data_IF_993338306346
#
_entry.id   IF_993338306346
#
_cell.length_a   1.000
_cell.length_b   1.000
_cell.length_c   1.000
_cell.angle_alpha   90.00
_cell.angle_beta   90.00
_cell.angle_gamma   90.00
#
_symmetry.space_group_name_H-M   'P 1'
#
loop_
_entity.id
_entity.type
_entity.pdbx_description
1 polymer ?
#
# COMPACT_ATOMS: atom_id res chain seq x y z
N UNK A 1 4.29 -16.42 -19.70
CA UNK A 1 2.73 -15.57 -20.09
C UNK A 1 1.83 -16.26 -19.28
N UNK A 2 0.94 -17.00 -19.34
CA UNK A 2 -0.30 -17.21 -18.90
C UNK A 2 0.01 -17.39 -17.53
N UNK A 3 0.73 -18.03 -16.91
CA UNK A 3 1.13 -18.28 -15.52
C UNK A 3 1.16 -17.01 -14.87
N UNK A 4 2.12 -16.26 -14.89
CA UNK A 4 2.42 -14.67 -14.25
C UNK A 4 1.32 -13.94 -14.45
N UNK A 5 0.13 -14.01 -15.65
CA UNK A 5 -0.86 -13.24 -15.59
C UNK A 5 -1.87 -13.92 -14.57
N UNK A 6 -2.10 -15.25 -14.49
CA UNK A 6 -3.13 -15.56 -13.56
C UNK A 6 -3.07 -15.54 -12.10
N UNK A 7 -1.35 -15.22 -11.90
CA UNK A 7 -1.09 -15.37 -10.32
C UNK A 7 -1.12 -13.32 -9.97
N UNK A 8 -0.96 -12.82 -11.26
CA UNK A 8 -1.57 -11.10 -11.27
C UNK A 8 -2.61 -10.92 -10.98
N UNK A 9 -3.65 -11.75 -11.65
CA UNK A 9 -5.15 -12.01 -11.83
C UNK A 9 -5.53 -12.26 -9.91
N UNK A 10 -5.22 -13.16 -9.91
CA UNK A 10 -5.11 -14.16 -8.34
C UNK A 10 -4.71 -12.86 -7.18
N UNK A 11 -3.82 -11.91 -7.49
CA UNK A 11 -3.50 -10.99 -6.38
C UNK A 11 -4.20 -9.93 -6.59
N UNK A 12 -4.50 -9.52 -7.37
CA UNK A 12 -5.87 -8.20 -7.69
C UNK A 12 -7.38 -8.70 -7.27
N UNK A 13 -7.56 -10.22 -7.50
CA UNK A 13 -8.74 -10.55 -6.76
C UNK A 13 -9.24 -10.77 -5.57
N UNK A 14 -8.05 -10.98 -4.59
CA UNK A 14 -7.22 -10.99 -3.13
C UNK A 14 -7.14 -9.56 -2.87
N UNK A 15 -6.46 -8.76 -3.33
CA UNK A 15 -6.47 -7.50 -2.64
C UNK A 15 -7.73 -6.41 -2.68
N UNK A 16 -8.46 -6.77 -3.85
CA UNK A 16 -10.12 -6.43 -3.91
C UNK A 16 -10.85 -6.61 -3.32
N UNK A 17 -10.52 -7.96 -1.97
CA UNK A 17 -11.43 -7.86 -0.64
C UNK A 17 -11.61 -6.74 -0.08
N UNK A 18 -9.99 -6.29 0.12
CA UNK A 18 -9.60 -5.10 1.02
C UNK A 18 -10.76 -4.00 0.83
N UNK A 19 -11.05 -3.04 -0.06
CA UNK A 19 -12.31 -2.42 -0.03
C UNK A 19 -13.71 -2.56 0.28
N UNK A 20 -13.85 -3.97 -0.09
CA UNK A 20 -15.48 -4.96 0.48
C UNK A 20 -15.17 -5.12 1.71
N UNK A 21 -14.12 -5.13 2.77
CA UNK A 21 -14.25 -5.39 3.83
C UNK A 21 -14.26 -3.96 4.84
N UNK A 22 -13.28 -2.88 3.99
CA UNK A 22 -13.52 -1.38 4.66
C UNK A 22 -14.80 -0.75 4.52
N UNK A 23 -16.11 -1.08 3.19
CA UNK A 23 -17.03 -1.30 3.03
C UNK A 23 -17.98 -1.37 4.20
N UNK A 24 -17.90 -3.01 4.26
CA UNK A 24 -18.53 -3.81 5.32
C UNK A 24 -18.50 -3.10 6.72
N UNK A 25 -17.25 -2.68 6.88
CA UNK A 25 -16.84 -2.02 8.28
C UNK A 25 -17.25 -0.43 8.19
N UNK A 26 -17.40 0.17 7.57
CA UNK A 26 -18.24 1.45 7.48
C UNK A 26 -19.41 1.81 7.43
N UNK A 27 -19.75 0.30 7.20
CA UNK A 27 -21.82 0.17 6.90
C UNK A 27 -21.83 -0.38 8.58
N UNK A 28 -21.39 -1.32 9.04
CA UNK A 28 -21.98 -2.30 9.95
C UNK A 28 -20.87 -2.70 11.55
N UNK A 29 -19.90 -1.54 11.45
CA UNK A 29 -19.02 -1.48 12.48
C UNK A 29 -20.13 -1.64 14.25
N UNK A 30 -19.65 -2.43 14.89
CA UNK A 30 -20.40 -2.22 16.24
C UNK A 30 -20.56 -0.87 16.68
N UNK A 31 -21.11 0.06 17.54
CA UNK A 31 -21.23 1.45 17.76
C UNK A 31 -20.41 1.09 18.96
N UNK A 32 -19.76 0.38 19.41
CA UNK A 32 -18.73 0.56 21.23
C UNK A 32 -17.69 0.48 20.36
N UNK A 33 -17.14 0.57 19.24
CA UNK A 33 -15.46 0.82 18.77
C UNK A 33 -15.64 2.28 19.20
N UNK A 34 -13.97 2.43 19.35
CA UNK A 34 -13.95 3.83 18.95
C UNK A 34 -13.58 4.23 17.36
N UNK A 35 -14.44 5.53 16.97
CA UNK A 35 -14.68 6.22 15.53
C UNK A 35 -12.97 6.41 14.80
N UNK A 36 -12.23 6.78 15.87
CA UNK A 36 -11.08 7.00 15.19
C UNK A 36 -9.82 5.61 14.62
N UNK A 37 -10.05 4.75 15.69
CA UNK A 37 -9.70 3.10 14.98
C UNK A 37 -10.05 3.05 13.97
N UNK A 38 -11.94 2.61 14.02
CA UNK A 38 -12.61 2.07 12.92
C UNK A 38 -12.02 3.01 11.12
N UNK A 39 -12.02 4.08 11.52
CA UNK A 39 -11.80 5.19 10.47
C UNK A 39 -10.07 4.71 9.70
N UNK A 40 -9.67 4.76 10.94
CA UNK A 40 -7.82 4.39 10.56
C UNK A 40 -8.20 2.95 9.61
N UNK A 41 -8.55 1.38 10.21
CA UNK A 41 -8.86 0.67 9.73
C UNK A 41 -9.63 0.52 8.31
N UNK A 42 -10.55 1.31 8.08
CA UNK A 42 -11.14 1.67 7.07
C UNK A 42 -10.06 1.95 5.89
N UNK A 43 -9.53 3.28 6.22
CA UNK A 43 -8.54 3.87 5.55
C UNK A 43 -7.10 3.23 4.91
N UNK A 44 -7.08 2.48 6.09
CA UNK A 44 -5.83 1.18 5.85
C UNK A 44 -6.22 0.30 4.90
N UNK A 45 -7.24 -0.46 4.83
CA UNK A 45 -7.91 -1.15 3.79
C UNK A 45 -8.10 -0.62 2.81
N UNK A 46 -8.55 0.39 2.21
CA UNK A 46 -8.75 1.13 1.06
C UNK A 46 -7.22 1.43 0.38
N UNK A 47 -6.22 2.54 1.68
CA UNK A 47 -5.14 2.88 1.20
C UNK A 47 -4.28 1.16 0.63
N UNK A 48 -4.18 0.41 1.00
CA UNK A 48 -3.57 -0.94 0.49
C UNK A 48 -3.91 -1.85 -0.60
N UNK A 49 -5.27 -1.21 -1.02
CA UNK A 49 -5.75 -1.88 -2.21
C UNK A 49 -5.51 -0.28 -3.29
N UNK A 50 -5.61 0.75 -2.82
CA UNK A 50 -5.25 1.79 -3.74
C UNK A 50 -3.81 1.83 -4.44
N UNK A 51 -2.85 2.00 -3.14
CA UNK A 51 -1.19 2.00 -3.48
C UNK A 51 -0.64 0.89 -3.29
N UNK A 52 -0.86 -0.83 -2.37
CA UNK A 52 -0.32 -1.89 -2.83
C UNK A 52 -0.88 -2.16 -4.39
N UNK A 53 -2.10 -2.38 -4.49
CA UNK A 53 -2.24 -3.07 -6.14
C UNK A 53 -1.77 -2.21 -6.97
N UNK A 54 -1.82 -0.97 -7.13
CA UNK A 54 -1.50 0.26 -8.00
C UNK A 54 0.13 0.00 -8.44
N UNK A 55 0.80 0.16 -7.10
CA UNK A 55 1.93 -0.29 -7.19
C UNK A 55 2.46 -1.24 -7.81
N UNK A 56 2.14 -2.71 -6.80
CA UNK A 56 1.73 -3.94 -7.61
C UNK A 56 1.99 -4.25 -8.83
N UNK A 57 1.37 -3.72 -9.65
CA UNK A 57 0.58 -3.73 -10.92
C UNK A 57 1.93 -3.33 -11.97
N UNK A 58 2.29 -2.40 -11.51
CA UNK A 58 3.55 -1.85 -12.11
C UNK A 58 4.74 -2.63 -11.66
N UNK A 59 5.08 -3.04 -10.60
CA UNK A 59 6.19 -3.64 -10.13
C UNK A 59 6.11 -5.32 -10.74
N UNK A 60 5.11 -5.71 -11.23
CA UNK A 60 4.85 -7.32 -11.79
C UNK A 60 5.33 -7.13 -13.11
N UNK A 61 5.67 -5.83 -13.76
CA UNK A 61 5.80 -5.99 -15.05
C UNK A 61 7.98 -5.44 -15.07
N UNK A 62 8.27 -4.92 -13.88
CA UNK A 62 9.64 -4.43 -13.36
C UNK A 62 10.68 -5.16 -13.01
N UNK A 63 11.85 -5.20 -13.42
CA UNK A 63 12.91 -5.91 -13.14
C UNK A 63 13.66 -4.88 -11.74
N UNK A 64 13.47 -5.53 -10.98
CA UNK A 64 14.98 -5.30 -9.85
C UNK A 64 15.92 -4.73 -9.87
N UNK A 65 16.64 -3.55 -9.78
CA UNK A 65 18.10 -3.56 -10.00
C UNK A 65 18.71 -4.11 -9.74
N UNK A 66 20.32 -4.82 -10.58
CA UNK A 66 20.60 -5.20 -10.11
C UNK A 66 22.28 -4.51 -9.88
N UNK A 67 23.09 -5.94 -8.39
CA UNK A 67 24.21 -4.93 -7.63
C UNK A 67 23.75 -4.98 -5.91
N UNK A 68 24.68 -4.46 -5.11
CA UNK A 68 24.31 -4.47 -3.87
C UNK A 68 23.40 -3.12 -3.34
N UNK A 69 22.17 -3.69 -3.22
CA UNK A 69 21.50 -2.95 -2.41
C UNK A 69 21.48 -3.13 -0.83
N UNK A 70 20.40 -2.24 -0.07
CA UNK A 70 20.48 -2.07 1.22
C UNK A 70 20.46 -3.54 2.20
N UNK A 71 21.36 -3.43 3.23
CA UNK A 71 20.84 -4.65 4.21
C UNK A 71 19.64 -4.87 4.40
N UNK A 72 19.37 -6.51 4.37
CA UNK A 72 17.97 -7.00 4.63
C UNK A 72 17.11 -7.00 3.85
N UNK A 73 16.89 -6.07 3.15
CA UNK A 73 15.80 -5.33 1.68
C UNK A 73 16.28 -5.82 0.16
N UNK A 74 18.03 -6.05 0.19
CA UNK A 74 18.07 -5.76 -1.09
C UNK A 74 18.05 -4.18 -1.89
N UNK A 75 17.23 -3.48 -1.51
CA UNK A 75 15.83 -2.33 -2.20
C UNK A 75 17.39 -1.25 -2.56
N UNK A 76 16.97 -0.66 -3.91
CA UNK A 76 17.86 0.40 -4.17
C UNK A 76 17.18 1.75 -4.18
N UNK A 77 17.67 2.94 -3.01
CA UNK A 77 16.90 3.70 -2.83
C UNK A 77 17.22 5.08 -3.77
N UNK A 78 17.93 4.91 -4.26
CA UNK A 78 18.67 5.57 -5.57
C UNK A 78 17.89 5.64 -6.79
N UNK A 79 17.45 4.72 -7.37
CA UNK A 79 15.90 4.68 -8.37
C UNK A 79 16.25 3.42 -8.74
N UNK A 80 14.61 3.54 -9.41
CA UNK A 80 14.41 2.06 -10.71
C UNK A 80 13.86 0.70 -9.42
N UNK A 81 13.82 0.98 -8.54
CA UNK A 81 13.30 0.06 -7.56
C UNK A 81 11.76 0.20 -6.99
N UNK A 82 11.10 -0.40 -7.72
CA UNK A 82 9.74 -0.03 -7.14
C UNK A 82 8.98 -1.01 -5.48
N UNK A 83 10.08 -1.80 -5.20
CA UNK A 83 9.56 -2.76 -4.10
C UNK A 83 9.77 -1.80 -2.82
N UNK A 84 10.43 -0.87 -2.79
CA UNK A 84 9.68 -0.16 -1.96
C UNK A 84 8.38 0.62 -1.50
N UNK A 85 7.71 1.45 -2.33
CA UNK A 85 6.60 1.63 -2.68
C UNK A 85 5.33 0.84 -2.73
N UNK A 86 5.98 -0.25 -2.84
CA UNK A 86 4.60 -1.47 -3.02
C UNK A 86 4.77 -1.87 -1.77
N UNK A 87 5.74 -2.06 -0.47
CA UNK A 87 5.74 -2.29 0.55
C UNK A 87 4.95 -1.41 1.37
N UNK A 88 5.34 -0.05 0.89
CA UNK A 88 4.63 0.68 1.79
C UNK A 88 3.31 0.87 1.49
N UNK A 89 2.41 0.84 0.30
CA UNK A 89 1.28 0.11 -0.04
C UNK A 89 0.70 -0.68 0.75
N UNK A 90 1.11 -2.22 0.74
CA UNK A 90 0.70 -3.07 1.22
C UNK A 90 0.58 -3.35 2.61
N UNK A 91 1.15 -2.46 3.16
CA UNK A 91 2.02 -2.55 4.73
C UNK A 91 0.41 -1.37 5.35
N UNK A 92 -0.70 -0.23 4.50
CA UNK A 92 -1.72 0.68 4.99
C UNK A 92 -2.07 0.42 5.97
N UNK A 93 -2.71 -0.88 5.59
CA UNK A 93 -3.77 -1.87 6.74
C UNK A 93 -3.28 -2.27 7.55
N UNK A 94 -1.79 -1.79 8.39
CA UNK A 94 -1.36 -2.30 9.47
C UNK A 94 -0.61 -1.20 9.73
N UNK A 95 -0.04 -0.14 9.27
CA UNK A 95 0.11 1.17 9.60
C UNK A 95 -0.81 2.08 10.31
N UNK A 96 -2.35 2.27 9.17
CA UNK A 96 -3.22 2.97 10.22
C UNK A 96 -3.99 2.58 11.28
N UNK A 97 -4.40 1.11 11.07
CA UNK A 97 -4.74 1.21 12.50
C UNK A 97 -4.45 1.07 13.78
N UNK A 98 -2.79 0.41 13.59
CA UNK A 98 -1.91 0.97 15.01
C UNK A 98 -2.08 2.62 15.31
N UNK A 99 -1.95 3.72 14.32
CA UNK A 99 -2.04 5.01 14.58
C UNK A 99 -3.18 5.33 15.10
N UNK A 100 -4.17 4.46 14.40
CA UNK A 100 -5.85 4.57 15.29
C UNK A 100 -5.66 4.45 16.97
N UNK A 101 -5.23 3.24 16.81
CA UNK A 101 -4.71 2.55 18.12
C UNK A 101 -4.02 3.97 19.23
N UNK A 102 -3.23 4.55 18.83
CA UNK A 102 -2.94 5.54 19.58
C UNK A 102 -3.27 7.09 19.78
N UNK A 103 -4.48 6.60 19.08
CA UNK A 103 -5.30 8.03 19.15
C UNK A 103 -6.53 7.71 20.00
N UNK A 104 -6.53 6.76 20.63
CA UNK A 104 -8.22 6.79 20.79
C UNK A 104 -8.42 7.60 22.23
N UNK A 105 -7.24 8.03 22.98
CA UNK A 105 -7.15 8.61 24.54
C UNK A 105 -7.31 10.30 23.89
N UNK A 106 -7.27 10.16 22.80
CA UNK A 106 -7.11 11.97 22.43
C UNK A 106 -8.69 12.55 22.39
N UNK A 107 -8.99 13.55 22.44
CA UNK A 107 -10.03 14.49 21.97
C UNK A 107 -10.60 14.38 20.83
N UNK A 108 -11.67 14.12 19.96
CA UNK A 108 -12.27 13.55 18.92
C UNK A 108 -11.78 14.74 17.44
N UNK A 109 -11.51 15.88 17.90
CA UNK A 109 -11.43 16.70 17.07
C UNK A 109 -9.89 16.37 16.54
N UNK A 110 -8.81 16.49 17.36
CA UNK A 110 -7.52 16.30 17.70
C UNK A 110 -7.42 14.61 17.11
N UNK A 111 -7.92 13.81 17.63
CA UNK A 111 -7.89 12.37 16.92
C UNK A 111 -8.14 12.49 15.37
N UNK A 112 -8.87 13.04 15.23
CA UNK A 112 -8.94 12.71 13.89
C UNK A 112 -7.94 13.42 12.67
N UNK A 113 -7.61 14.62 13.42
CA UNK A 113 -6.40 15.25 12.55
C UNK A 113 -5.10 14.64 12.62
N UNK A 114 -4.87 14.07 13.68
CA UNK A 114 -3.91 13.19 13.90
C UNK A 114 -3.99 12.23 13.14
N UNK A 115 -4.70 11.14 12.92
CA UNK A 115 -5.44 10.72 11.93
C UNK A 115 -4.96 10.53 10.69
N UNK A 116 -5.49 12.04 9.80
CA UNK A 116 -5.46 12.58 8.71
C UNK A 116 -3.59 12.65 8.52
N UNK A 117 -2.82 13.75 9.29
CA UNK A 117 -1.78 13.88 9.27
C UNK A 117 -1.02 12.64 8.88
N UNK A 118 -1.01 11.44 9.42
CA UNK A 118 -0.59 9.98 9.63
C UNK A 118 -0.91 9.88 8.17
N UNK A 119 -2.12 9.51 8.06
CA UNK A 119 -2.95 9.49 6.49
C UNK A 119 -2.04 10.19 5.52
N UNK A 120 -1.94 11.47 5.48
CA UNK A 120 -1.08 12.23 4.55
C UNK A 120 0.30 11.89 4.30
N UNK A 121 1.02 11.67 5.44
CA UNK A 121 2.44 11.24 5.34
C UNK A 121 2.74 10.04 5.15
N UNK A 122 2.14 9.24 4.78
CA UNK A 122 1.97 7.38 4.36
C UNK A 122 1.61 7.51 3.10
N UNK A 123 1.01 8.38 2.59
CA UNK A 123 0.36 8.78 0.90
C UNK A 123 1.70 9.14 0.34
N UNK A 124 2.36 10.15 1.07
CA UNK A 124 3.32 10.95 0.80
C UNK A 124 4.92 10.74 0.72
N UNK A 125 5.02 9.35 1.64
CA UNK A 125 6.40 8.86 1.71
C UNK A 125 5.72 7.52 0.58
N UNK A 126 4.89 7.14 0.27
CA UNK A 126 4.66 5.89 -0.55
C UNK A 126 4.77 6.70 -1.97
N UNK A 127 3.87 8.04 -2.40
CA UNK A 127 4.58 8.72 -3.66
C UNK A 127 6.09 8.59 -3.49
N UNK A 128 6.69 9.34 -2.76
CA UNK A 128 8.36 9.64 -2.38
C UNK A 128 8.90 8.61 -3.30
N UNK A 129 8.71 7.29 -2.70
CA UNK A 129 9.12 5.93 -3.33
C UNK A 129 8.68 5.66 -4.70
N UNK A 130 7.37 5.59 -4.39
CA UNK A 130 7.14 5.35 -6.05
C UNK A 130 7.62 6.45 -7.29
N UNK A 131 7.78 7.72 -6.97
CA UNK A 131 8.80 8.45 -7.72
C UNK A 131 10.09 8.09 -8.03
N UNK A 132 10.79 7.80 -6.83
CA UNK A 132 12.20 7.34 -7.24
C UNK A 132 11.95 5.89 -8.06
N UNK A 133 10.81 5.02 -7.58
CA UNK A 133 11.03 4.00 -7.97
C UNK A 133 10.74 3.81 -9.70
N UNK A 134 10.05 4.35 -10.17
CA UNK A 134 9.62 5.05 -11.67
C UNK A 134 11.20 5.56 -12.07
N UNK A 135 11.72 6.10 -11.60
CA UNK A 135 12.76 6.80 -12.40
C UNK A 135 14.26 5.65 -12.35
N UNK A 136 14.21 5.39 -13.45
CA UNK A 136 15.64 4.17 -13.98
C UNK A 136 15.05 2.74 -13.91
N UNK A 137 13.52 2.86 -13.69
CA UNK A 137 12.48 1.44 -13.66
C UNK A 137 12.88 0.81 -15.09
N UNK A 138 13.70 -0.58 -14.82
CA UNK A 138 13.46 -1.50 -16.36
C UNK A 138 12.51 -2.28 -16.38
N UNK A 139 11.41 -2.26 -17.01
CA UNK A 139 10.17 -2.74 -17.66
C UNK A 139 10.57 -4.55 -18.67
N UNK A 140 10.11 -5.09 -18.14
CA UNK A 140 10.25 -6.37 -19.54
C UNK A 140 9.33 -5.99 -20.57
N UNK A 141 9.72 -5.88 -21.71
CA UNK A 141 9.09 -5.97 -22.94
C UNK A 141 8.26 -7.10 -22.93
N UNK A 142 7.10 -7.08 -22.92
CA UNK A 142 6.19 -8.25 -23.63
C UNK A 142 6.89 -9.81 -24.71
N UNK A 143 6.58 -10.93 -24.40
CA UNK A 143 7.61 -11.57 -25.07
C UNK A 143 7.01 -11.45 -26.46
N UNK A 144 7.97 -11.66 -27.38
CA UNK A 144 8.04 -11.78 -29.27
C UNK A 144 6.92 -12.74 -29.28
N UNK A 145 5.80 -12.17 -30.61
CA UNK A 145 5.01 -13.44 -30.95
C UNK A 145 5.94 -14.36 -31.76
N UNK A 146 6.52 -15.18 -31.25
CA UNK A 146 6.83 -16.34 -31.88
C UNK A 146 5.52 -17.44 -32.57
#
# INVERSE_FOLDING_TARGET
GLMYSLMGAGALALTATQPLLAWRIARHARPELPVVWRDAVVLGLVLTFVLGAGSGVLLGGAQPPSGTGLPLTGWHLGGGDLRPAHFIGIHAQQWLPLAGLLLIGAPPRPARSGLMLITVLVVALWLWAMIHGLQGAQFTPPPAST
#
